data_IF_494765785851
#
_entry.id   IF_494765785851
#
_cell.length_a   1.000
_cell.length_b   1.000
_cell.length_c   1.000
_cell.angle_alpha   90.00
_cell.angle_beta   90.00
_cell.angle_gamma   90.00
#
_symmetry.space_group_name_H-M   'P 1'
#
loop_
_entity.id
_entity.type
_entity.pdbx_description
1 polymer ?
#
# COMPACT_ATOMS: atom_id res chain seq x y z
N UNK A 1 16.11 -20.33 9.67
CA UNK A 1 15.11 -19.65 10.12
C UNK A 1 14.54 -18.63 9.26
N UNK A 2 15.28 -17.21 9.02
CA UNK A 2 14.84 -16.08 8.65
C UNK A 2 14.95 -16.74 6.71
N UNK A 3 15.66 -17.28 6.35
CA UNK A 3 16.03 -17.52 5.02
C UNK A 3 14.56 -18.25 4.73
N UNK A 4 14.43 -19.52 5.81
CA UNK A 4 13.54 -19.89 5.65
C UNK A 4 11.70 -19.32 5.34
N UNK A 5 11.91 -18.07 6.39
CA UNK A 5 10.60 -17.70 6.43
C UNK A 5 10.72 -16.81 4.93
N UNK A 6 11.46 -15.94 5.04
CA UNK A 6 11.58 -15.02 3.75
C UNK A 6 11.00 -15.79 2.63
N UNK A 7 11.56 -16.81 2.36
CA UNK A 7 11.45 -17.61 1.42
C UNK A 7 9.73 -18.05 0.85
N UNK A 8 9.16 -18.69 2.10
CA UNK A 8 7.81 -19.11 2.93
C UNK A 8 7.14 -17.75 2.02
N UNK A 9 7.37 -16.82 2.73
CA UNK A 9 6.55 -15.24 2.69
C UNK A 9 6.77 -14.95 0.92
N UNK A 10 8.02 -14.50 0.18
CA UNK A 10 7.89 -14.95 -1.32
C UNK A 10 7.04 -15.91 -1.83
N UNK A 11 6.83 -17.34 -1.33
CA UNK A 11 5.52 -18.12 -2.43
C UNK A 11 4.44 -17.85 -2.52
N UNK A 12 4.00 -17.79 -0.77
CA UNK A 12 2.72 -17.06 -1.09
C UNK A 12 2.25 -15.98 -1.88
N UNK A 13 2.99 -14.74 -1.86
CA UNK A 13 3.08 -13.37 -2.31
C UNK A 13 3.09 -13.95 -4.07
N UNK A 14 2.83 -15.32 -4.21
CA UNK A 14 2.97 -15.12 -5.70
C UNK A 14 2.13 -16.35 -6.06
N UNK A 15 1.39 -16.82 -4.76
CA UNK A 15 0.19 -18.03 -5.07
C UNK A 15 -1.26 -17.94 -4.83
N UNK A 16 -1.31 -16.48 -4.58
CA UNK A 16 -2.98 -16.31 -4.05
C UNK A 16 -3.67 -15.94 -5.17
N UNK A 17 -2.93 -15.37 -6.20
CA UNK A 17 -4.11 -14.80 -7.62
C UNK A 17 -3.44 -15.83 -8.19
N UNK A 18 -4.92 -16.56 -9.47
CA UNK A 18 -4.70 -17.24 -10.21
C UNK A 18 -5.22 -16.92 -12.01
N UNK A 19 -4.40 -17.27 -12.96
CA UNK A 19 -4.62 -17.24 -13.97
C UNK A 19 -6.02 -18.20 -14.42
N UNK A 20 -7.07 -17.09 -15.40
CA UNK A 20 -8.50 -17.87 -15.47
C UNK A 20 -8.41 -18.26 -17.00
N UNK A 21 -7.44 -17.58 -18.32
CA UNK A 21 -8.11 -17.28 -19.27
C UNK A 21 -6.63 -19.13 -20.08
N UNK A 22 -7.28 -20.02 -21.05
CA UNK A 22 -6.83 -20.90 -21.59
C UNK A 22 -5.50 -20.05 -22.46
N UNK A 23 -4.82 -20.96 -23.06
CA UNK A 23 -3.39 -20.69 -23.94
C UNK A 23 -3.79 -20.11 -25.17
N UNK A 24 -5.84 -20.85 -25.47
CA UNK A 24 -6.08 -19.72 -26.60
C UNK A 24 -6.39 -18.75 -26.38
N UNK A 25 -6.22 -17.90 -25.17
CA UNK A 25 -7.01 -16.39 -24.63
C UNK A 25 -8.24 -16.82 -24.17
N UNK A 26 -9.09 -17.59 -24.52
CA UNK A 26 -10.43 -17.86 -23.89
C UNK A 26 -10.17 -17.53 -22.27
N UNK A 27 -11.58 -17.31 -22.03
CA UNK A 27 -11.74 -16.70 -20.69
C UNK A 27 -12.89 -16.48 -20.01
N UNK A 28 -13.78 -16.96 -19.16
CA UNK A 28 -15.24 -16.66 -18.49
C UNK A 28 -15.14 -15.10 -18.41
N UNK A 29 -16.43 -14.57 -19.02
CA UNK A 29 -16.49 -13.45 -18.25
C UNK A 29 -18.03 -13.52 -18.09
N UNK A 30 -18.14 -12.77 -16.41
CA UNK A 30 -19.05 -12.67 -15.73
C UNK A 30 -19.41 -10.93 -14.90
N UNK A 31 -18.74 -10.14 -15.70
CA UNK A 31 -19.21 -8.85 -15.33
C UNK A 31 -20.38 -8.41 -15.36
N UNK A 32 -21.29 -8.79 -16.47
CA UNK A 32 -22.74 -8.98 -16.98
C UNK A 32 -23.47 -9.43 -16.03
N UNK A 33 -24.76 -8.71 -15.55
CA UNK A 33 -25.83 -9.41 -14.70
C UNK A 33 -26.47 -8.13 -13.99
N UNK A 34 -27.79 -8.96 -13.11
CA UNK A 34 -28.29 -8.07 -12.32
C UNK A 34 -27.46 -8.11 -11.00
N UNK A 35 -27.15 -6.88 -10.13
CA UNK A 35 -26.70 -7.04 -8.67
C UNK A 35 -27.80 -7.32 -7.86
N UNK A 36 -27.63 -8.48 -6.71
CA UNK A 36 -28.30 -8.46 -5.84
C UNK A 36 -27.98 -8.50 -4.62
N UNK A 37 -27.55 -7.25 -3.91
CA UNK A 37 -26.95 -7.23 -2.56
C UNK A 37 -25.45 -7.83 -2.98
N UNK A 38 -25.26 -9.30 -2.59
CA UNK A 38 -23.79 -9.71 -2.78
C UNK A 38 -23.87 -10.56 -3.74
N UNK A 39 -24.42 -10.71 -4.91
CA UNK A 39 -24.64 -11.80 -5.75
C UNK A 39 -25.09 -10.74 -6.83
N UNK A 40 -24.30 -11.36 -8.00
CA UNK A 40 -24.86 -11.06 -9.51
C UNK A 40 -25.08 -12.47 -10.04
N UNK A 41 -26.50 -12.02 -10.80
CA UNK A 41 -27.17 -13.27 -11.51
C UNK A 41 -26.29 -12.83 -12.93
N UNK A 42 -25.30 -13.89 -13.22
CA UNK A 42 -24.27 -13.11 -14.53
C UNK A 42 -24.32 -14.38 -15.25
N UNK A 43 -24.85 -14.28 -16.79
CA UNK A 43 -24.85 -15.37 -17.62
C UNK A 43 -23.01 -15.44 -17.97
N UNK A 44 -22.61 -17.01 -18.11
CA UNK A 44 -21.33 -16.73 -18.60
C UNK A 44 -21.34 -16.52 -20.18
N UNK A 45 -20.58 -15.43 -20.25
CA UNK A 45 -19.90 -14.93 -21.55
C UNK A 45 -18.36 -15.70 -21.85
N UNK A 46 -18.09 -15.98 -22.82
CA UNK A 46 -16.81 -16.33 -22.96
C UNK A 46 -16.18 -15.65 -23.70
N UNK A 47 -15.34 -14.90 -23.77
CA UNK A 47 -14.20 -13.49 -24.28
C UNK A 47 -12.73 -14.36 -24.29
N UNK A 48 -12.46 -13.57 -25.86
CA UNK A 48 -10.80 -14.13 -26.09
C UNK A 48 -10.07 -13.06 -26.49
N UNK A 49 -9.01 -12.93 -25.14
CA UNK A 49 -8.03 -11.19 -24.71
C UNK A 49 -7.06 -11.58 -26.32
N UNK A 50 -7.04 -9.70 -26.30
CA UNK A 50 -5.76 -9.81 -27.71
C UNK A 50 -4.69 -10.33 -27.86
N UNK A 51 -4.39 -10.52 -29.02
CA UNK A 51 -3.03 -11.26 -28.96
C UNK A 51 -2.55 -10.42 -30.30
N UNK A 52 -1.06 -10.86 -29.61
CA UNK A 52 0.26 -10.49 -30.39
C UNK A 52 1.18 -11.32 -30.83
N UNK A 53 1.17 -12.09 -32.53
CA UNK A 53 2.54 -12.58 -32.90
C UNK A 53 1.91 -13.95 -32.39
N UNK A 54 0.44 -14.57 -32.19
CA UNK A 54 0.07 -15.38 -31.87
C UNK A 54 -0.45 -15.51 -30.03
N UNK A 55 0.73 -14.88 -29.47
CA UNK A 55 0.22 -14.69 -28.31
C UNK A 55 -0.81 -14.31 -27.41
N UNK A 56 -1.32 -14.38 -26.00
CA UNK A 56 -1.78 -13.60 -25.76
C UNK A 56 -1.33 -12.10 -24.87
N UNK A 57 -1.94 -11.12 -24.94
CA UNK A 57 -1.15 -9.70 -24.69
C UNK A 57 -0.66 -9.83 -22.87
N UNK A 58 -1.80 -10.17 -22.15
CA UNK A 58 -1.61 -9.99 -20.77
C UNK A 58 -2.43 -11.90 -20.40
N UNK A 59 -2.31 -11.86 -19.20
CA UNK A 59 -3.54 -13.05 -18.79
C UNK A 59 -4.86 -12.08 -18.22
N UNK A 60 -5.71 -12.78 -17.69
CA UNK A 60 -6.81 -12.76 -16.86
C UNK A 60 -6.80 -13.37 -15.43
N UNK A 61 -7.00 -12.43 -14.64
CA UNK A 61 -6.78 -13.46 -12.76
C UNK A 61 -8.06 -13.03 -12.56
N UNK A 62 -7.76 -13.97 -11.41
CA UNK A 62 -9.15 -14.21 -10.17
C UNK A 62 -8.15 -14.05 -9.18
N UNK A 63 -9.00 -12.96 -8.12
CA UNK A 63 -8.03 -13.04 -6.57
C UNK A 63 -9.35 -12.41 -5.48
N UNK A 64 -9.58 -12.50 -4.39
CA UNK A 64 -10.35 -11.75 -3.90
C UNK A 64 -10.36 -10.36 -3.55
N UNK A 65 -9.06 -10.16 -3.80
CA UNK A 65 -9.05 -8.49 -3.65
C UNK A 65 -7.77 -8.05 -3.70
N UNK A 66 -7.59 -6.85 -3.88
CA UNK A 66 -6.07 -6.24 -3.56
C UNK A 66 -6.72 -4.65 -2.48
N UNK A 67 -7.50 -5.07 -1.69
CA UNK A 67 -7.82 -4.56 -0.53
C UNK A 67 -6.09 -3.89 0.20
N UNK A 68 -6.27 -2.58 0.43
CA UNK A 68 -4.70 -2.03 1.16
C UNK A 68 -3.63 -2.79 0.42
N UNK A 69 -3.60 -3.17 -0.70
CA UNK A 69 -2.60 -3.83 -1.33
C UNK A 69 -0.94 -2.73 -1.24
N UNK A 70 -1.52 -1.42 -1.36
CA UNK A 70 -0.10 -0.28 -1.40
C UNK A 70 0.98 -0.62 -0.30
N UNK A 71 0.49 -1.12 0.67
CA UNK A 71 1.58 -1.42 1.39
C UNK A 71 2.70 -2.40 1.50
N UNK A 72 2.44 -3.66 0.19
CA UNK A 72 2.78 -4.44 0.11
C UNK A 72 3.17 -4.92 -1.31
N UNK A 73 1.97 -6.32 -1.85
CA UNK A 73 2.40 -6.33 -2.83
C UNK A 73 2.36 -5.50 -4.24
N UNK A 74 1.58 -4.12 -4.25
CA UNK A 74 2.06 -2.92 -5.12
C UNK A 74 3.79 -2.40 -5.01
N UNK A 75 4.20 -2.92 -3.94
CA UNK A 75 5.72 -2.44 -3.70
C UNK A 75 6.73 -3.14 -4.58
N UNK A 76 6.38 -4.39 -3.78
CA UNK A 76 6.86 -5.73 -3.87
C UNK A 76 6.63 -6.85 -5.09
N UNK A 77 6.17 -6.40 -5.68
CA UNK A 77 5.79 -6.77 -7.45
C UNK A 77 6.66 -5.96 -8.19
N UNK A 78 6.26 -4.51 -8.24
CA UNK A 78 7.08 -3.35 -8.27
C UNK A 78 8.79 -3.98 -8.34
N UNK A 79 9.22 -4.78 -7.49
CA UNK A 79 10.69 -4.34 -7.53
C UNK A 79 11.66 -5.67 -8.14
N UNK A 80 10.37 -6.97 -7.71
CA UNK A 80 10.72 -8.49 -7.81
C UNK A 80 10.32 -8.78 -9.33
N UNK A 81 8.59 -8.99 -9.65
CA UNK A 81 7.79 -9.08 -10.73
C UNK A 81 7.25 -8.39 -11.03
N UNK A 82 8.02 -7.32 -12.05
CA UNK A 82 7.18 -6.12 -12.33
C UNK A 82 6.29 -6.62 -13.56
N UNK A 83 6.72 -7.86 -14.15
CA UNK A 83 5.93 -8.48 -15.18
C UNK A 83 4.58 -8.84 -14.54
N UNK A 84 4.56 -9.41 -13.29
CA UNK A 84 3.24 -9.65 -12.49
C UNK A 84 2.19 -8.51 -12.33
N UNK A 85 2.63 -7.37 -11.88
CA UNK A 85 2.12 -6.15 -11.69
C UNK A 85 1.45 -5.86 -12.66
N UNK A 86 2.18 -5.71 -14.24
CA UNK A 86 1.80 -5.25 -15.38
C UNK A 86 0.81 -5.93 -15.86
N UNK A 87 0.89 -7.45 -15.73
CA UNK A 87 -0.22 -8.47 -16.17
C UNK A 87 -1.43 -7.98 -15.57
N UNK A 88 -1.40 -8.11 -14.34
CA UNK A 88 -2.55 -7.72 -13.61
C UNK A 88 -3.14 -6.50 -13.51
N UNK A 89 -2.45 -5.43 -13.37
CA UNK A 89 -3.04 -4.34 -13.77
C UNK A 89 -3.71 -4.28 -15.26
N UNK A 90 -3.08 -4.90 -16.58
CA UNK A 90 -3.71 -5.08 -17.44
C UNK A 90 -5.37 -5.86 -17.74
N UNK A 91 -5.17 -6.52 -16.94
CA UNK A 91 -6.25 -7.55 -16.27
C UNK A 91 -6.84 -7.04 -15.47
N UNK A 92 -7.73 -6.27 -14.93
CA UNK A 92 -8.24 -5.30 -14.18
C UNK A 92 -8.71 -4.03 -15.64
N UNK A 93 -7.79 -3.03 -15.71
CA UNK A 93 -8.35 -2.45 -17.13
C UNK A 93 -9.44 -3.81 -17.91
N UNK A 94 -9.00 -4.83 -18.31
CA UNK A 94 -10.08 -5.71 -19.43
C UNK A 94 -11.27 -5.84 -18.41
N UNK A 95 -10.72 -6.26 -17.09
CA UNK A 95 -12.72 -6.17 -16.17
C UNK A 95 -13.41 -4.72 -16.40
N UNK A 96 -12.58 -4.14 -17.04
CA UNK A 96 -13.60 -2.22 -16.85
C UNK A 96 -14.19 -2.58 -18.28
N UNK A 97 -13.32 -3.08 -18.94
CA UNK A 97 -14.07 -3.12 -20.37
C UNK A 97 -15.07 -4.20 -20.64
N UNK A 98 -14.67 -4.85 -19.88
CA UNK A 98 -16.27 -6.25 -20.02
C UNK A 98 -17.28 -5.44 -19.48
N UNK A 99 -17.02 -4.89 -18.05
CA UNK A 99 -18.68 -4.88 -17.10
C UNK A 99 -17.94 -2.81 -16.73
N UNK A 100 -17.58 -2.62 -17.00
CA UNK A 100 -17.34 -0.80 -17.01
C UNK A 100 -16.90 -0.37 -15.35
N UNK A 101 -16.36 -1.32 -14.56
CA UNK A 101 -15.82 -1.14 -13.57
C UNK A 101 -14.42 -2.03 -13.39
N UNK A 102 -13.46 -1.23 -12.64
CA UNK A 102 -12.33 -1.91 -12.03
C UNK A 102 -12.60 -2.61 -11.09
N UNK A 103 -12.52 -3.83 -10.88
CA UNK A 103 -13.05 -5.08 -9.62
C UNK A 103 -12.13 -4.39 -8.32
N UNK A 104 -12.88 -4.56 -6.96
CA UNK A 104 -11.65 -4.98 -5.97
C UNK A 104 -11.21 -5.75 -5.79
N UNK A 105 -11.64 -6.66 -6.03
CA UNK A 105 -11.47 -8.24 -6.53
C UNK A 105 -11.73 -8.86 -7.56
N UNK A 106 -11.17 -9.52 -8.90
CA UNK A 106 -11.51 -10.35 -9.90
C UNK A 106 -12.34 -11.42 -9.14
N UNK A 107 -13.40 -11.65 -9.20
CA UNK A 107 -14.13 -13.12 -8.85
C UNK A 107 -14.10 -14.32 -9.86
N UNK A 108 -13.64 -15.06 -10.36
CA UNK A 108 -13.65 -16.04 -11.43
C UNK A 108 -13.92 -15.54 -13.11
N UNK A 109 -14.01 -14.50 -13.24
CA UNK A 109 -14.26 -13.51 -14.44
C UNK A 109 -15.60 -12.90 -14.13
N UNK A 110 -16.11 -12.24 -12.65
CA UNK A 110 -17.22 -11.06 -12.24
C UNK A 110 -16.32 -10.09 -11.21
N UNK A 111 -17.09 -9.75 -10.44
CA UNK A 111 -16.53 -8.46 -9.36
C UNK A 111 -17.31 -9.66 -7.89
N UNK A 112 -15.75 -8.93 -6.79
CA UNK A 112 -16.46 -9.88 -5.56
C UNK A 112 -16.98 -8.64 -4.79
N UNK A 113 -16.87 -7.35 -5.04
CA UNK A 113 -17.39 -6.01 -4.34
C UNK A 113 -16.59 -5.77 -2.64
N UNK A 114 -16.10 -6.97 -2.59
CA UNK A 114 -15.08 -7.10 -0.77
C UNK A 114 -13.51 -6.37 -1.49
N UNK A 115 -13.29 -5.50 -0.61
CA UNK A 115 -13.50 -4.87 0.54
C UNK A 115 -14.26 -3.54 0.54
N UNK A 116 -13.75 -2.62 0.36
CA UNK A 116 -14.08 -1.30 0.48
C UNK A 116 -13.56 -0.48 -0.67
N UNK A 117 -14.11 0.78 -0.95
CA UNK A 117 -12.96 1.94 -1.93
C UNK A 117 -12.93 1.37 -2.82
N UNK A 118 -11.69 2.22 -3.92
CA UNK A 118 -11.00 1.43 -4.92
C UNK A 118 -9.38 1.08 -5.14
N UNK A 119 -9.32 -0.17 -4.53
CA UNK A 119 -8.32 -0.46 -4.36
C UNK A 119 -6.67 -0.98 -5.48
N UNK A 120 -8.10 -0.58 -6.44
CA UNK A 120 -7.20 -1.71 -7.85
C UNK A 120 -6.29 0.39 -8.24
N UNK A 121 -7.37 1.09 -7.89
CA UNK A 121 -6.31 2.63 -8.37
C UNK A 121 -5.07 2.11 -7.49
N UNK A 122 -5.49 2.23 -6.20
CA UNK A 122 -3.62 2.25 -5.98
C UNK A 122 -2.35 1.20 -6.95
N UNK A 123 -3.28 0.55 -7.13
CA UNK A 123 -1.97 -0.93 -8.47
C UNK A 123 -1.50 -0.12 -9.38
N UNK A 124 -2.91 0.85 -10.03
CA UNK A 124 -2.84 1.14 -11.10
C UNK A 124 -1.65 2.56 -11.46
N UNK A 125 -1.97 3.19 -10.40
CA UNK A 125 -1.34 3.93 -10.47
C UNK A 125 0.11 3.43 -10.02
N UNK A 126 0.51 3.01 -9.08
CA UNK A 126 1.45 2.34 -8.65
C UNK A 126 2.52 2.09 -9.66
N UNK A 127 1.58 1.27 -10.49
CA UNK A 127 2.43 0.61 -12.24
C UNK A 127 2.78 1.70 -13.11
N UNK A 128 1.69 2.88 -12.73
CA UNK A 128 1.83 3.72 -13.88
C UNK A 128 3.31 4.56 -13.34
N UNK A 129 3.20 4.79 -12.30
CA UNK A 129 4.32 5.84 -11.74
C UNK A 129 5.78 5.28 -11.90
N UNK A 130 5.67 4.23 -11.58
CA UNK A 130 7.12 3.56 -12.19
C UNK A 130 7.74 3.00 -13.60
N UNK A 131 6.54 3.35 -14.42
CA UNK A 131 6.46 2.84 -15.97
C UNK A 131 6.11 1.78 -16.16
N UNK A 132 5.95 0.56 -15.38
CA UNK A 132 5.57 -0.84 -15.80
C UNK A 132 4.34 -1.11 -16.29
N UNK A 133 3.17 0.05 -15.98
CA UNK A 133 2.21 0.15 -17.14
C UNK A 133 2.61 -0.54 -18.43
N UNK A 134 2.86 -1.19 -18.67
CA UNK A 134 3.06 -1.29 -20.63
C UNK A 134 1.98 -2.12 -21.34
N UNK A 135 1.39 -3.23 -20.82
CA UNK A 135 0.43 -3.83 -21.42
C UNK A 135 -1.42 -3.49 -21.09
N UNK A 136 -1.74 -2.07 -20.68
CA UNK A 136 -2.80 -1.04 -20.77
C UNK A 136 -2.32 0.03 -21.10
N UNK A 137 -3.26 0.76 -21.89
CA UNK A 137 -3.11 2.48 -22.78
C UNK A 137 -3.79 2.85 -21.03
N UNK A 138 -2.84 3.83 -20.61
CA UNK A 138 -2.85 4.97 -19.42
C UNK A 138 -4.12 5.77 -19.30
N UNK A 139 -4.20 6.61 -20.50
CA UNK A 139 -5.08 7.91 -20.50
C UNK A 139 -6.80 6.69 -20.29
N UNK A 140 -6.65 5.47 -21.38
CA UNK A 140 -7.87 4.36 -20.77
C UNK A 140 -8.06 4.39 -19.56
N UNK A 141 -7.05 3.83 -18.64
CA UNK A 141 -6.82 3.16 -17.62
C UNK A 141 -6.99 4.64 -16.53
N UNK A 142 -6.86 5.53 -16.69
CA UNK A 142 -7.21 6.60 -15.74
C UNK A 142 -8.75 7.21 -15.66
N UNK A 143 -9.16 6.82 -17.33
CA UNK A 143 -10.85 7.13 -17.57
C UNK A 143 -11.47 6.03 -17.11
N UNK A 144 -10.98 4.74 -16.44
CA UNK A 144 -11.95 3.58 -15.32
C UNK A 144 -11.33 4.04 -14.39
N UNK A 145 -10.14 4.48 -13.78
CA UNK A 145 -10.26 4.59 -12.47
C UNK A 145 -10.83 5.85 -12.28
N UNK A 146 -10.74 6.73 -12.99
CA UNK A 146 -11.77 8.15 -12.63
C UNK A 146 -13.18 7.67 -12.38
N UNK A 147 -13.93 6.87 -13.19
CA UNK A 147 -15.35 6.20 -13.41
C UNK A 147 -15.15 5.78 -12.08
N UNK A 148 -14.82 4.80 -11.59
CA UNK A 148 -14.79 4.09 -9.92
C UNK A 148 -15.07 4.63 -9.14
N UNK A 149 -14.19 6.77 -9.66
CA UNK A 149 -14.73 7.33 -7.74
C UNK A 149 -15.57 8.03 -8.00
N UNK A 150 -16.21 8.05 -8.78
CA UNK A 150 -17.38 8.65 -9.02
C UNK A 150 -18.79 7.42 -8.52
N UNK A 151 -20.14 8.72 -8.94
CA UNK A 151 -21.65 8.05 -8.28
C UNK A 151 -21.38 6.79 -9.75
N UNK A 152 -21.96 6.01 -9.13
CA UNK A 152 -22.54 4.44 -9.97
C UNK A 152 -21.16 3.81 -10.47
N UNK A 153 -19.73 3.74 -9.79
CA UNK A 153 -18.59 3.39 -9.62
C UNK A 153 -18.62 2.61 -8.55
N UNK A 154 -17.57 1.65 -8.61
CA UNK A 154 -17.08 0.99 -7.30
C UNK A 154 -16.46 1.65 -5.78
N UNK A 155 -16.46 2.78 -5.91
CA UNK A 155 -15.93 3.18 -4.61
C UNK A 155 -16.93 3.47 -3.21
N UNK A 156 -18.19 3.50 -3.57
CA UNK A 156 -19.22 3.51 -2.75
C UNK A 156 -20.73 3.18 -3.19
N UNK A 157 -22.09 3.59 -2.73
CA UNK A 157 -23.43 3.63 -2.97
C UNK A 157 -22.86 5.31 -3.81
N UNK A 158 -23.88 5.66 -4.59
CA UNK A 158 -23.84 7.23 -5.25
C UNK A 158 -24.30 8.51 -4.36
N UNK A 159 -25.13 7.93 -3.34
CA UNK A 159 -25.48 9.12 -2.18
C UNK A 159 -24.48 9.06 -1.29
N UNK A 160 -23.42 8.13 -1.06
CA UNK A 160 -22.66 8.55 0.12
C UNK A 160 -21.26 9.38 -1.09
N UNK A 161 -21.38 9.03 -2.25
CA UNK A 161 -20.44 9.67 -3.44
C UNK A 161 -20.46 10.72 -3.17
N UNK A 162 -21.84 10.97 -3.38
CA UNK A 162 -22.38 12.47 -3.64
C UNK A 162 -22.22 13.33 -2.82
N UNK A 163 -21.87 12.92 -1.25
CA UNK A 163 -21.77 13.58 -0.01
C UNK A 163 -20.30 13.21 0.49
N UNK A 164 -19.70 12.79 0.17
CA UNK A 164 -17.98 12.40 -0.01
C UNK A 164 -17.63 13.67 -0.83
N UNK A 165 -18.31 13.87 -2.08
CA UNK A 165 -17.99 14.66 -3.39
C UNK A 165 -18.25 16.14 -2.80
N UNK A 166 -19.04 16.27 -1.76
CA UNK A 166 -19.43 17.70 -1.49
C UNK A 166 -18.60 18.23 -0.17
N UNK A 167 -18.49 17.24 0.63
CA UNK A 167 -17.65 17.66 2.46
C UNK A 167 -16.45 16.81 2.13
N UNK A 168 -16.04 16.36 1.37
CA UNK A 168 -14.67 15.71 1.41
C UNK A 168 -14.52 14.36 2.81
N UNK A 169 -15.06 13.63 3.17
CA UNK A 169 -15.18 12.72 4.75
C UNK A 169 -16.69 11.84 4.21
N UNK A 170 -16.82 10.53 4.68
CA UNK A 170 -17.94 9.69 4.64
C UNK A 170 -18.62 9.66 6.35
N UNK A 171 -20.16 9.97 6.39
CA UNK A 171 -20.68 10.25 7.47
C UNK A 171 -20.75 8.89 8.24
N UNK A 172 -20.45 8.74 9.50
CA UNK A 172 -20.29 7.84 10.29
C UNK A 172 -19.09 6.90 10.31
N UNK A 173 -18.20 6.88 9.22
CA UNK A 173 -17.17 6.11 8.33
C UNK A 173 -15.62 7.03 8.65
N UNK A 174 -14.99 6.90 9.45
CA UNK A 174 -13.69 7.23 9.11
C UNK A 174 -12.31 6.43 8.43
N UNK A 175 -13.32 5.07 8.57
CA UNK A 175 -11.85 4.22 8.26
C UNK A 175 -12.23 4.21 6.24
N UNK A 176 -13.40 4.63 5.69
CA UNK A 176 -13.71 4.90 4.35
C UNK A 176 -13.00 6.40 3.91
N UNK A 177 -13.31 7.01 4.78
CA UNK A 177 -12.60 8.57 4.63
C UNK A 177 -11.27 8.76 4.13
N UNK A 178 -10.30 7.60 4.92
CA UNK A 178 -9.02 7.08 4.87
C UNK A 178 -8.31 6.99 4.27
N UNK A 179 -9.40 5.63 3.65
CA UNK A 179 -8.77 4.82 2.59
C UNK A 179 -9.16 5.66 1.52
N UNK A 180 -10.52 6.72 1.13
CA UNK A 180 -10.65 7.40 -0.18
C UNK A 180 -9.87 8.50 -0.38
N UNK A 181 -9.36 8.96 0.79
CA UNK A 181 -8.54 10.36 0.84
C UNK A 181 -7.33 9.82 -0.10
N UNK A 182 -6.73 8.68 0.27
CA UNK A 182 -5.47 7.98 0.03
C UNK A 182 -5.39 7.80 -1.88
N UNK A 183 -6.44 6.64 -2.08
CA UNK A 183 -6.77 7.01 -3.05
C UNK A 183 -7.08 8.19 -4.05
N UNK A 184 -8.38 8.98 -3.62
CA UNK A 184 -8.17 9.96 -4.41
C UNK A 184 -6.52 10.48 -4.30
N UNK A 185 -5.87 10.91 -3.91
CA UNK A 185 -4.32 11.33 -3.96
C UNK A 185 -3.64 10.36 -4.96
N UNK A 186 -4.00 9.23 -5.10
CA UNK A 186 -3.26 8.50 -6.07
C UNK A 186 -3.78 8.72 -7.14
N UNK A 187 -4.82 8.81 -7.34
CA UNK A 187 -5.72 9.02 -8.85
C UNK A 187 -5.32 10.42 -8.96
N UNK A 188 -4.91 11.53 -8.78
CA UNK A 188 -4.64 13.12 -8.68
C UNK A 188 -2.97 12.74 -9.26
N UNK A 189 -2.26 11.93 -8.56
CA UNK A 189 -0.67 11.83 -8.68
C UNK A 189 -0.56 11.47 -10.27
N UNK A 190 -1.44 10.40 -11.22
CA UNK A 190 -1.42 10.06 -11.99
C UNK A 190 -2.37 11.70 -13.13
N UNK A 191 -2.76 12.00 -12.69
CA UNK A 191 -3.89 12.60 -13.75
C UNK A 191 -2.73 14.19 -13.43
N UNK A 192 -1.77 14.24 -13.12
CA UNK A 192 -1.12 15.17 -13.35
C UNK A 192 0.25 14.55 -14.04
N UNK A 193 0.55 13.35 -14.28
CA UNK A 193 1.51 13.36 -15.28
C UNK A 193 0.79 13.05 -16.45
N UNK A 194 -0.38 12.89 -16.41
CA UNK A 194 -1.01 13.03 -18.14
C UNK A 194 -1.13 13.98 -18.16
N UNK A 195 -1.30 15.27 -17.26
CA UNK A 195 -1.95 16.62 -17.89
C UNK A 195 -2.78 16.93 -17.49
N UNK A 196 -4.03 16.30 -16.72
CA UNK A 196 -5.33 16.05 -16.71
C UNK A 196 -5.17 17.43 -15.78
N UNK A 197 -5.18 18.49 -15.85
CA UNK A 197 -4.93 19.70 -14.75
C UNK A 197 -6.71 19.52 -13.73
N UNK A 198 -7.49 19.45 -14.26
CA UNK A 198 -9.10 19.34 -13.60
C UNK A 198 -8.81 18.29 -12.64
N UNK A 199 -8.68 17.03 -13.33
CA UNK A 199 -8.95 15.95 -12.71
C UNK A 199 -8.00 15.66 -11.59
N UNK A 200 -7.10 16.35 -11.61
CA UNK A 200 -6.03 16.30 -10.51
C UNK A 200 -6.39 17.40 -9.29
N UNK A 201 -6.98 18.73 -9.77
CA UNK A 201 -7.33 19.90 -9.01
C UNK A 201 -8.59 18.75 -8.42
N UNK A 202 -9.44 18.06 -8.90
CA UNK A 202 -10.84 17.59 -7.89
C UNK A 202 -10.43 16.41 -7.20
N UNK A 203 -9.90 15.71 -7.38
CA UNK A 203 -8.62 14.52 -6.65
C UNK A 203 -8.33 14.84 -5.69
N UNK A 204 -7.84 15.87 -5.68
CA UNK A 204 -6.00 16.36 -5.03
C UNK A 204 -6.60 17.16 -3.75
N UNK A 205 -8.33 17.89 -3.98
CA UNK A 205 -9.34 18.70 -2.83
C UNK A 205 -9.81 17.86 -1.76
N UNK A 206 -10.19 16.35 -2.71
CA UNK A 206 -10.98 15.48 -2.03
C UNK A 206 -9.95 14.81 -1.07
N UNK A 207 -8.64 14.44 -1.46
CA UNK A 207 -7.66 13.74 -0.53
C UNK A 207 -7.62 14.68 0.43
N UNK A 208 -8.12 15.79 0.70
CA UNK A 208 -7.67 16.41 2.00
C UNK A 208 -9.05 16.38 2.89
N UNK A 209 -10.01 15.57 2.58
CA UNK A 209 -11.16 15.69 3.64
C UNK A 209 -10.89 14.84 4.93
N UNK A 210 -9.84 14.37 4.47
CA UNK A 210 -9.32 13.35 6.43
C UNK A 210 -9.25 14.20 7.16
N UNK A 211 -8.98 15.44 7.07
CA UNK A 211 -8.84 16.62 8.15
C UNK A 211 -9.73 16.97 9.06
N UNK A 212 -10.84 17.04 8.48
CA UNK A 212 -12.43 17.28 8.97
C UNK A 212 -12.49 16.14 10.15
N UNK A 213 -12.05 15.04 10.38
CA UNK A 213 -12.03 13.85 11.05
C UNK A 213 -10.96 13.87 12.56
N UNK A 214 -10.00 15.08 12.38
CA UNK A 214 -8.92 15.03 13.58
C UNK A 214 -9.92 15.62 14.34
N UNK A 215 -9.65 14.74 15.45
CA UNK A 215 -10.51 15.43 17.41
C UNK A 215 -9.11 15.48 17.78
N UNK A 216 -9.33 16.85 18.38
CA UNK A 216 -7.51 17.93 18.81
C UNK A 216 -7.40 17.17 20.42
N UNK A 217 -8.15 16.62 21.04
CA UNK A 217 -8.03 16.63 22.83
C UNK A 217 -7.52 15.07 22.11
N UNK A 218 -7.47 14.42 21.56
CA UNK A 218 -7.14 12.81 21.10
C UNK A 218 -6.19 12.98 20.40
N UNK A 219 -5.87 13.75 19.42
CA UNK A 219 -4.43 13.64 18.24
C UNK A 219 -5.27 12.48 17.50
N UNK A 220 -6.30 11.76 17.11
CA UNK A 220 -6.39 10.99 16.49
C UNK A 220 -7.82 11.25 15.49
N UNK A 221 -7.97 10.55 14.14
CA UNK A 221 -8.95 10.67 13.58
C UNK A 221 -10.51 10.09 14.38
N UNK A 222 -11.31 10.61 14.06
CA UNK A 222 -12.76 9.79 14.82
C UNK A 222 -13.67 10.16 13.76
N UNK A 223 -14.97 9.10 13.91
CA UNK A 223 -15.94 9.30 12.86
C UNK A 223 -16.72 10.35 13.42
N UNK A 224 -17.51 10.55 12.21
CA UNK A 224 -18.28 11.85 12.65
C UNK A 224 -19.85 11.35 11.99
N UNK A 225 -21.23 11.66 13.36
CA UNK A 225 -22.16 11.86 11.86
C UNK A 225 -22.16 12.64 11.04
N UNK A 226 -23.29 12.26 10.39
CA UNK A 226 -24.04 13.52 9.32
C UNK A 226 -24.23 14.83 9.62
N UNK A 227 -24.56 14.98 11.48
CA UNK A 227 -24.82 16.11 11.70
C UNK A 227 -23.68 16.78 11.68
N UNK A 228 -22.47 15.96 12.41
CA UNK A 228 -20.63 16.37 12.20
C UNK A 228 -20.71 16.48 13.92
N UNK A 229 -21.23 15.69 14.93
CA UNK A 229 -21.16 15.31 16.24
C UNK A 229 -20.50 13.90 16.21
N UNK A 230 -19.55 14.01 16.88
CA UNK A 230 -18.32 12.75 16.80
C UNK A 230 -19.36 11.28 17.34
N UNK A 231 -19.50 10.02 16.69
CA UNK A 231 -19.87 9.30 16.58
C UNK A 231 -19.65 8.39 17.68
N UNK A 232 -18.22 8.33 18.20
CA UNK A 232 -18.01 8.07 19.75
C UNK A 232 -16.87 8.86 20.14
N UNK A 233 -16.25 8.44 21.31
CA UNK A 233 -14.66 9.07 21.64
C UNK A 233 -13.98 7.55 22.19
N UNK A 234 -14.68 7.00 22.22
CA UNK A 234 -13.62 5.75 22.19
C UNK A 234 -12.91 5.23 21.26
N UNK A 235 -11.44 4.92 21.70
CA UNK A 235 -10.36 5.32 21.12
C UNK A 235 -9.80 3.78 20.03
N UNK A 236 -10.80 2.83 21.06
CA UNK A 236 -10.46 1.23 20.63
C UNK A 236 -11.46 0.83 19.99
N UNK A 237 -12.53 1.14 20.05
CA UNK A 237 -13.83 0.68 19.42
C UNK A 237 -13.50 0.96 17.83
N UNK A 238 -13.96 0.08 17.19
CA UNK A 238 -13.79 -0.06 16.07
C UNK A 238 -15.40 0.28 15.33
N UNK A 239 -15.94 1.06 15.85
CA UNK A 239 -17.35 1.38 15.45
C UNK A 239 -16.98 2.75 14.34
N UNK A 240 -17.42 2.54 13.03
CA UNK A 240 -17.11 3.33 12.26
C UNK A 240 -15.74 3.41 11.45
N UNK A 241 -14.86 2.37 12.10
CA UNK A 241 -13.66 2.03 11.14
C UNK A 241 -14.06 0.39 10.41
N UNK A 242 -13.27 0.49 9.34
CA UNK A 242 -13.16 -0.88 8.59
C UNK A 242 -11.67 -1.87 8.99
N UNK A 243 -11.77 -2.77 9.67
CA UNK A 243 -11.16 -3.55 10.22
C UNK A 243 -10.02 -3.37 11.35
N UNK A 244 -10.41 -1.79 12.04
CA UNK A 244 -9.38 -1.37 13.08
C UNK A 244 -10.16 -0.44 13.67
N UNK A 245 -9.71 0.36 14.66
CA UNK A 245 -9.71 1.06 15.17
C UNK A 245 -8.99 2.64 15.30
N UNK A 246 -9.27 3.77 16.26
CA UNK A 246 -8.63 5.21 16.13
C UNK A 246 -7.05 5.18 15.99
N UNK A 247 -6.91 3.87 17.03
CA UNK A 247 -5.02 3.51 16.77
C UNK A 247 -4.47 2.93 15.77
N UNK A 248 -5.19 2.43 15.06
CA UNK A 248 -4.94 1.45 14.02
C UNK A 248 -4.58 1.96 12.39
N UNK A 249 -5.88 2.66 12.35
CA UNK A 249 -6.33 3.70 10.91
C UNK A 249 -5.81 5.08 10.72
N UNK A 250 -5.68 5.51 12.13
CA UNK A 250 -5.06 7.16 11.77
C UNK A 250 -4.20 7.55 11.22
N UNK A 251 -3.05 6.63 11.47
CA UNK A 251 -1.68 6.79 10.55
C UNK A 251 -2.08 6.17 9.01
N UNK A 252 -2.83 5.69 8.62
CA UNK A 252 -3.12 5.22 7.10
C UNK A 252 -3.32 6.61 6.41
N UNK A 253 -3.12 7.79 6.59
CA UNK A 253 -3.46 9.29 5.87
C UNK A 253 -2.14 9.27 5.41
N UNK A 254 -1.00 8.23 4.77
CA UNK A 254 0.20 7.92 4.38
C UNK A 254 0.35 8.55 3.26
N UNK A 255 -0.07 9.67 2.24
CA UNK A 255 0.03 10.50 1.65
C UNK A 255 0.17 11.97 2.20
N UNK A 256 -0.20 12.13 3.21
CA UNK A 256 -0.30 13.53 4.00
C UNK A 256 0.34 13.41 5.51
N UNK A 257 1.16 12.59 6.37
CA UNK A 257 2.19 12.65 7.47
C UNK A 257 2.43 13.48 7.50
N UNK A 258 2.91 14.84 7.15
CA UNK A 258 3.23 16.12 7.42
C UNK A 258 2.23 17.29 8.04
N UNK A 259 0.68 17.15 7.27
CA UNK A 259 -0.32 17.77 7.38
C UNK A 259 -0.70 17.12 9.18
N UNK A 260 -0.94 15.33 8.80
CA UNK A 260 -1.31 14.96 10.02
C UNK A 260 -0.65 15.46 11.83
N UNK A 261 0.90 15.54 11.05
CA UNK A 261 2.22 15.86 12.49
C UNK A 261 1.74 17.00 12.92
N UNK A 262 1.53 18.34 11.88
CA UNK A 262 1.20 19.64 12.10
C UNK A 262 -0.40 19.77 12.92
N UNK A 263 -1.54 19.04 12.93
CA UNK A 263 -2.47 19.22 13.35
C UNK A 263 -2.23 18.34 14.76
N UNK A 264 -1.38 17.71 15.06
CA UNK A 264 -0.68 16.55 16.45
C UNK A 264 0.09 17.89 17.22
N UNK A 265 0.57 18.84 16.66
CA UNK A 265 1.64 20.48 16.98
C UNK A 265 2.92 19.61 16.74
N UNK A 266 3.40 18.61 15.93
CA UNK A 266 4.77 18.88 15.64
C UNK A 266 4.90 17.31 15.13
N UNK A 267 5.99 16.99 14.54
CA UNK A 267 7.09 15.79 14.22
C UNK A 267 6.81 15.11 16.00
N UNK A 268 7.60 15.77 16.57
CA UNK A 268 7.72 15.07 17.95
C UNK A 268 6.52 14.74 18.74
N UNK A 269 5.46 15.04 18.47
CA UNK A 269 4.53 14.77 19.53
C UNK A 269 3.35 13.84 18.91
N UNK A 270 4.02 13.47 17.51
CA UNK A 270 3.30 12.50 16.56
C UNK A 270 3.87 11.16 16.97
N UNK A 271 5.18 11.98 16.81
CA UNK A 271 6.32 10.31 17.04
C UNK A 271 5.86 9.65 18.62
N UNK A 272 5.67 10.71 19.09
CA UNK A 272 5.65 9.75 21.22
C UNK A 272 4.25 9.11 21.61
N UNK A 273 3.24 9.96 20.07
CA UNK A 273 2.22 9.53 20.20
C UNK A 273 1.91 7.83 19.67
N UNK A 274 2.80 8.06 18.50
CA UNK A 274 2.80 6.21 18.28
C UNK A 274 3.36 5.75 18.49
N UNK A 275 4.77 6.10 18.79
CA UNK A 275 5.77 5.50 19.84
C UNK A 275 4.65 4.72 21.23
N UNK A 276 4.06 5.25 21.95
CA UNK A 276 3.06 5.26 22.79
C UNK A 276 1.87 3.43 22.06
N UNK A 277 1.84 4.02 21.18
CA UNK A 277 0.98 2.64 20.34
C UNK A 277 1.55 1.84 20.63
N UNK A 278 2.82 1.82 19.86
CA UNK A 278 4.02 0.31 20.08
C UNK A 278 4.16 -0.07 21.13
N UNK A 279 4.87 0.24 22.04
CA UNK A 279 5.12 -0.04 23.35
C UNK A 279 3.60 -0.56 23.95
N UNK A 280 2.53 0.07 23.51
CA UNK A 280 1.38 -1.00 24.21
C UNK A 280 0.82 -2.39 23.77
N UNK A 281 1.49 -2.63 21.88
CA UNK A 281 1.18 -3.91 21.53
C UNK A 281 2.39 -4.73 21.57
N UNK A 282 3.78 -4.20 22.30
CA UNK A 282 4.63 -5.03 22.59
C UNK A 282 4.25 -6.05 23.06
N UNK A 283 3.30 -6.90 24.10
CA UNK A 283 2.82 -8.21 24.77
C UNK A 283 1.96 -8.62 23.89
N UNK A 284 1.23 -8.08 23.02
CA UNK A 284 0.20 -8.44 22.30
C UNK A 284 0.64 -9.01 20.88
N UNK A 285 2.43 -9.47 20.62
CA UNK A 285 3.36 -9.48 19.69
C UNK A 285 2.78 -8.55 18.15
N UNK A 286 2.25 -7.66 18.41
CA UNK A 286 1.65 -6.59 17.48
C UNK A 286 0.74 -7.33 16.30
N UNK A 287 0.20 -8.50 16.94
CA UNK A 287 -0.67 -9.55 16.16
C UNK A 287 -2.38 -9.95 16.75
N UNK A 288 -2.14 -9.69 18.23
CA UNK A 288 -3.29 -10.15 18.90
C UNK A 288 -4.09 -9.02 19.40
N UNK A 289 -3.77 -7.61 19.32
CA UNK A 289 -4.61 -6.71 19.32
C UNK A 289 -5.70 -6.06 18.31
N UNK A 290 -5.40 -7.05 17.15
CA UNK A 290 -6.78 -6.89 15.99
C UNK A 290 -7.72 -6.36 16.19
N UNK A 291 -8.44 -5.20 15.64
CA UNK A 291 -9.90 -4.76 16.28
C UNK A 291 -9.76 -3.73 17.35
N UNK A 292 -8.75 -4.20 18.05
CA UNK A 292 -9.24 -3.83 19.63
C UNK A 292 -8.01 -2.83 20.61
N UNK A 293 -6.83 -3.58 20.12
CA UNK A 293 -5.53 -2.38 20.51
C UNK A 293 -5.22 -1.59 19.73
N UNK A 294 -3.94 -1.09 20.02
CA UNK A 294 -3.25 0.04 19.56
C UNK A 294 -2.37 0.29 18.33
N UNK A 295 -1.73 -1.20 17.71
CA UNK A 295 -1.07 -1.30 16.62
C UNK A 295 -1.16 -2.82 16.37
N UNK A 296 -1.49 -3.50 15.60
CA UNK A 296 -1.74 -4.65 14.79
C UNK A 296 -1.00 -4.48 13.52
N UNK A 297 -0.44 -5.64 13.27
CA UNK A 297 -0.38 -6.08 12.07
C UNK A 297 -0.83 -7.57 11.34
N UNK A 298 -1.67 -7.78 12.03
CA UNK A 298 -2.38 -9.31 11.87
C UNK A 298 -3.33 -8.47 10.50
N UNK A 299 -3.67 -7.18 10.50
CA UNK A 299 -4.53 -6.85 8.90
C UNK A 299 -3.79 -6.08 8.29
N UNK A 300 -4.59 -5.67 7.23
CA UNK A 300 -3.46 -4.09 6.30
C UNK A 300 -3.97 -3.52 6.96
N UNK A 301 -4.65 -2.49 7.85
CA UNK A 301 -5.14 -0.90 7.97
C UNK A 301 -3.74 -0.87 8.99
N UNK A 302 -3.13 -1.29 9.89
CA UNK A 302 -1.67 -0.95 10.62
C UNK A 302 -0.69 -1.44 9.62
N UNK A 303 -0.45 -2.42 8.74
CA UNK A 303 0.74 -2.46 8.44
C UNK A 303 2.18 -1.50 7.96
N UNK A 304 1.20 0.32 7.84
CA UNK A 304 1.89 0.94 7.64
C UNK A 304 2.81 1.68 8.81
N UNK A 305 1.98 1.32 10.47
CA UNK A 305 2.26 1.97 11.08
C UNK A 305 3.42 2.44 11.47
N UNK A 306 4.59 1.65 11.39
CA UNK A 306 6.17 1.39 11.71
C UNK A 306 6.72 2.41 10.99
N UNK A 307 6.38 2.58 9.71
CA UNK A 307 6.87 3.58 8.75
C UNK A 307 6.69 4.92 8.98
N UNK A 308 5.74 5.31 9.44
CA UNK A 308 5.04 6.65 9.58
C UNK A 308 6.42 7.69 10.00
N UNK A 309 7.53 7.04 11.25
CA UNK A 309 8.36 7.46 12.31
C UNK A 309 9.75 8.43 10.96
N UNK A 310 9.58 7.73 10.01
CA UNK A 310 10.46 8.34 8.77
C UNK A 310 10.52 9.42 8.09
N UNK A 311 8.53 9.31 8.32
CA UNK A 311 8.01 10.93 7.61
C UNK A 311 8.07 11.72 8.63
N UNK A 312 7.94 11.75 9.77
CA UNK A 312 8.23 12.52 11.06
C UNK A 312 9.76 13.19 11.76
N UNK A 313 10.69 12.51 10.90
CA UNK A 313 12.05 12.38 10.33
C UNK A 313 12.84 12.13 11.72
N UNK A 314 12.09 10.86 12.49
CA UNK A 314 12.48 9.63 13.37
C UNK A 314 12.75 8.36 12.47
N UNK A 315 13.54 8.34 12.16
CA UNK A 315 13.78 6.83 11.09
C UNK A 315 14.38 6.06 11.71
N UNK A 316 15.32 6.37 12.73
CA UNK A 316 16.11 4.79 13.82
C UNK A 316 14.59 4.70 14.77
N UNK A 317 13.50 5.32 15.02
CA UNK A 317 12.13 4.71 15.29
C UNK A 317 11.80 3.64 14.74
N UNK A 318 11.84 4.00 13.17
CA UNK A 318 11.19 3.06 12.02
C UNK A 318 12.12 1.77 11.84
N UNK A 319 13.35 1.52 12.21
CA UNK A 319 14.13 0.66 11.92
C UNK A 319 14.08 -0.22 13.13
N UNK A 320 14.04 0.30 14.68
CA UNK A 320 13.60 -0.13 15.73
C UNK A 320 12.39 -0.74 15.91
N UNK A 321 11.32 -0.50 15.18
CA UNK A 321 10.02 -1.11 15.36
C UNK A 321 9.55 -1.85 14.52
N UNK A 322 10.28 -1.47 13.05
CA UNK A 322 10.02 -2.82 11.90
C UNK A 322 11.05 -3.90 12.55
N UNK A 323 12.06 -4.31 12.98
CA UNK A 323 12.81 -4.80 13.23
C UNK A 323 12.13 -6.30 14.37
N UNK A 324 11.34 -5.37 15.22
CA UNK A 324 11.10 -5.95 16.71
C UNK A 324 9.44 -6.37 15.91
N UNK A 325 8.77 -5.97 15.10
CA UNK A 325 7.18 -6.31 14.23
C UNK A 325 7.28 -7.76 13.49
N UNK A 326 8.54 -7.11 12.81
CA UNK A 326 9.10 -8.52 11.64
C UNK A 326 9.56 -9.40 12.36
N UNK A 327 10.28 -9.50 13.17
CA UNK A 327 10.67 -10.48 14.53
C UNK A 327 9.63 -11.08 15.12
N UNK A 328 8.58 -10.88 15.85
CA UNK A 328 7.50 -11.10 17.04
C UNK A 328 6.31 -11.09 16.50
N UNK A 329 5.38 -10.26 15.16
CA UNK A 329 4.72 -10.69 14.57
C UNK A 329 4.43 -11.69 13.47
N UNK A 330 5.88 -11.91 12.78
CA UNK A 330 5.91 -12.72 11.38
C UNK A 330 7.30 -13.34 11.92
N UNK A 331 8.19 -13.45 12.90
CA UNK A 331 9.50 -14.87 12.55
C UNK A 331 8.98 -15.57 12.98
N UNK A 332 8.10 -16.49 13.10
CA UNK A 332 7.45 -17.74 13.68
C UNK A 332 7.55 -18.58 11.58
N UNK A 333 7.72 -19.88 12.01
CA UNK A 333 8.00 -20.49 10.90
C UNK A 333 7.26 -22.10 10.79
N UNK A 334 6.28 -21.85 11.68
CA UNK A 334 5.12 -22.76 11.84
C UNK A 334 3.98 -22.54 11.80
N UNK A 335 3.09 -23.69 10.84
CA UNK A 335 1.74 -22.53 10.68
C UNK A 335 0.86 -21.82 11.24
N UNK A 336 0.99 -22.06 12.61
CA UNK A 336 0.27 -21.52 13.46
C UNK A 336 0.91 -20.20 14.33
N UNK A 337 1.76 -20.19 13.81
CA UNK A 337 2.58 -18.86 14.41
C UNK A 337 3.61 -17.83 13.39
N UNK A 338 3.44 -18.59 11.31
CA UNK A 338 3.69 -17.91 10.70
C UNK A 338 3.62 -16.31 10.26
N UNK A 339 1.87 -16.09 10.97
CA UNK A 339 1.20 -14.76 10.94
C UNK A 339 0.62 -14.64 12.41
N UNK A 340 1.14 -15.47 13.28
CA UNK A 340 0.15 -14.86 14.71
C UNK A 340 -1.38 -15.64 14.54
N UNK A 341 -1.79 -16.80 13.94
CA UNK A 341 -2.63 -17.57 13.54
C UNK A 341 -3.88 -16.49 12.89
N UNK A 342 -3.33 -15.65 12.31
CA UNK A 342 -4.37 -14.92 11.53
C UNK A 342 -4.07 -14.88 9.92
N UNK A 343 -5.33 -14.55 9.15
CA UNK A 343 -5.04 -14.72 7.71
C UNK A 343 -4.23 -14.12 7.41
N UNK A 344 -3.74 -15.21 5.70
CA UNK A 344 -2.32 -14.89 4.84
C UNK A 344 -2.29 -13.60 3.72
N UNK A 345 -3.77 -13.28 3.65
CA UNK A 345 -5.03 -12.37 2.87
C UNK A 345 -4.30 -12.44 1.27
N UNK A 346 -3.71 -13.62 0.66
CA UNK A 346 -3.63 -13.93 -0.68
C UNK A 346 -2.13 -13.14 -0.88
N UNK A 347 -1.11 -13.43 0.12
CA UNK A 347 0.43 -12.44 -0.22
C UNK A 347 0.77 -11.43 0.56
N UNK A 348 -0.88 -10.95 0.77
CA UNK A 348 -0.78 -9.62 1.75
C UNK A 348 0.44 -9.63 2.98
N UNK A 349 0.14 -10.60 3.54
CA UNK A 349 0.90 -10.79 5.04
C UNK A 349 2.30 -11.25 4.50
N UNK A 350 2.50 -11.72 3.64
CA UNK A 350 3.96 -12.19 3.09
C UNK A 350 4.49 -11.12 2.93
N UNK A 351 3.93 -10.54 1.99
CA UNK A 351 4.51 -9.36 1.36
C UNK A 351 5.02 -8.06 2.05
N UNK A 352 4.51 -7.61 3.05
CA UNK A 352 4.86 -6.82 4.66
C UNK A 352 6.02 -7.63 4.94
N UNK A 353 6.00 -8.74 5.43
CA UNK A 353 7.06 -9.33 6.09
C UNK A 353 8.30 -9.59 5.35
N UNK A 354 7.85 -9.39 3.72
CA UNK A 354 9.56 -9.52 2.69
C UNK A 354 9.79 -8.50 2.89
N UNK A 355 9.17 -7.22 2.75
CA UNK A 355 9.51 -5.93 2.74
C UNK A 355 10.38 -5.28 4.18
N UNK A 356 10.04 -6.14 5.45
CA UNK A 356 10.37 -5.42 6.43
C UNK A 356 11.73 -6.19 6.39
N UNK A 357 12.15 -7.46 6.08
CA UNK A 357 12.77 -8.32 6.57
C UNK A 357 13.89 -7.84 5.08
N UNK A 358 13.71 -7.00 3.91
CA UNK A 358 14.62 -6.71 3.07
C UNK A 358 15.21 -5.27 3.43
N UNK A 359 14.54 -4.42 4.16
CA UNK A 359 14.86 -2.95 4.87
C UNK A 359 14.13 -2.01 3.72
N UNK A 360 13.06 -2.19 3.03
CA UNK A 360 12.76 -1.81 2.04
C UNK A 360 10.89 -1.53 2.36
N UNK A 361 10.14 -0.33 1.79
CA UNK A 361 9.09 -0.56 2.12
C UNK A 361 8.89 0.70 0.93
N UNK A 362 7.77 1.25 0.64
CA UNK A 362 7.06 2.99 0.25
C UNK A 362 5.28 3.16 1.22
N UNK A 363 6.05 3.84 1.89
CA UNK A 363 4.57 4.17 3.09
C UNK A 363 3.48 5.14 1.69
N UNK A 364 3.66 5.58 0.86
CA UNK A 364 2.67 6.03 -0.62
C UNK A 364 2.24 5.22 -1.50
N UNK A 365 3.17 3.59 -1.16
CA UNK A 365 2.69 2.54 -2.32
C UNK A 365 3.54 2.81 -3.44
N UNK A 366 4.63 3.31 -3.97
CA UNK A 366 4.92 4.30 -4.76
C UNK A 366 3.48 4.61 -5.80
N UNK A 367 3.39 5.52 -5.68
CA UNK A 367 2.10 6.20 -6.16
C UNK A 367 2.42 7.60 -6.41
N UNK A 368 3.04 8.03 -5.83
CA UNK A 368 3.59 9.47 -5.92
C UNK A 368 3.85 9.93 -7.52
N UNK A 369 4.43 10.79 -8.22
CA UNK A 369 5.12 11.35 -9.27
C UNK A 369 6.49 10.76 -9.67
N UNK A 370 6.94 10.88 -8.28
CA UNK A 370 8.34 10.35 -8.86
C UNK A 370 8.13 9.32 -7.91
N UNK A 371 8.34 8.44 -7.66
CA UNK A 371 7.93 7.22 -6.75
C UNK A 371 9.52 7.27 -5.93
N UNK A 372 9.53 6.81 -4.66
CA UNK A 372 10.50 6.56 -3.55
C UNK A 372 9.98 5.13 -3.13
N UNK A 373 11.65 4.35 -2.78
CA UNK A 373 11.83 3.57 -1.79
C UNK A 373 12.42 3.89 -0.37
N UNK A 374 11.92 3.64 0.83
CA UNK A 374 12.38 3.89 2.30
C UNK A 374 13.01 2.66 2.57
N UNK A 375 14.19 3.36 3.14
CA UNK A 375 14.60 1.82 3.69
C UNK A 375 14.88 2.11 5.54
N UNK A 376 14.67 0.77 5.58
CA UNK A 376 14.25 0.52 7.26
C UNK A 376 15.41 -0.12 7.90
N UNK A 377 15.27 -1.38 8.50
CA UNK A 377 16.62 -1.93 9.00
C UNK A 377 16.43 -3.45 8.42
N UNK A 378 17.29 -3.73 7.11
CA UNK A 378 17.61 -5.41 6.76
C UNK A 378 17.82 -6.22 7.76
N UNK A 379 17.24 -7.40 7.47
CA UNK A 379 17.46 -8.57 8.37
C UNK A 379 18.81 -9.56 7.64
N UNK A 380 18.70 -9.15 6.46
CA UNK A 380 20.46 -10.02 5.98
C UNK A 380 20.96 -9.48 5.78
N UNK A 381 22.61 -10.16 5.34
CA UNK A 381 23.59 -9.29 5.26
C UNK A 381 23.90 -8.73 4.11
N UNK A 382 23.23 -9.88 2.72
CA UNK A 382 23.40 -9.08 1.80
C UNK A 382 21.86 -9.54 0.97
N UNK A 383 21.43 -8.97 -0.03
CA UNK A 383 20.33 -8.98 -0.85
C UNK A 383 20.75 -9.27 -2.31
N UNK A 384 20.24 -9.75 -3.07
CA UNK A 384 20.75 -9.30 -4.26
C UNK A 384 19.02 -9.60 -5.15
N UNK A 385 18.88 -8.66 -5.86
CA UNK A 385 17.61 -8.68 -6.76
C UNK A 385 17.74 -7.95 -8.13
N UNK A 386 17.40 -9.44 -8.52
CA UNK A 386 17.54 -9.82 -10.05
C UNK A 386 16.30 -8.42 -10.95
N UNK A 387 16.72 -7.93 -11.78
CA UNK A 387 16.02 -7.17 -12.28
C UNK A 387 15.47 -7.64 -13.39
N UNK A 388 14.34 -7.58 -13.92
CA UNK A 388 13.81 -7.88 -15.13
C UNK A 388 13.84 -6.99 -16.09
N UNK A 389 14.55 -7.00 -17.47
CA UNK A 389 15.13 -6.53 -18.72
C UNK A 389 14.05 -5.78 -19.44
N UNK A 390 13.10 -6.57 -19.72
CA UNK A 390 12.04 -5.51 -20.17
C UNK A 390 11.32 -4.53 -19.52
N UNK A 391 11.61 -4.48 -18.00
CA UNK A 391 11.11 -3.46 -17.58
C UNK A 391 11.79 -2.33 -16.75
N UNK A 392 13.53 -2.62 -16.59
CA UNK A 392 14.47 -1.98 -15.69
C UNK A 392 16.05 -2.11 -16.84
N UNK A 393 16.66 -0.70 -16.67
CA UNK A 393 17.60 -0.76 -17.05
C UNK A 393 18.60 -1.19 -16.95
N UNK A 394 18.83 -1.85 -15.15
CA UNK A 394 20.03 -1.92 -14.89
C UNK A 394 19.56 -4.38 -14.31
N UNK A 395 20.77 -5.19 -14.23
CA UNK A 395 20.71 -5.96 -14.52
C UNK A 395 19.76 -6.80 -13.09
N UNK A 396 20.75 -5.92 -11.81
CA UNK A 396 20.30 -6.20 -10.54
C UNK A 396 20.74 -4.78 -9.26
N UNK A 397 20.00 -5.08 -8.37
CA UNK A 397 19.98 -4.31 -7.40
C UNK A 397 20.48 -4.95 -6.26
N UNK A 398 22.01 -4.75 -5.34
CA UNK A 398 22.68 -5.13 -4.11
C UNK A 398 21.86 -4.43 -3.32
N UNK A 399 20.87 -4.86 -1.88
CA UNK A 399 21.18 -4.27 -0.45
C UNK A 399 22.25 -5.10 -0.05
N UNK A 400 22.97 -4.62 0.49
CA UNK A 400 24.55 -4.72 1.48
C UNK A 400 24.78 -4.08 2.92
N UNK A 401 24.40 -4.81 3.76
CA UNK A 401 24.79 -4.29 4.83
C UNK A 401 26.13 -4.79 5.87
N UNK A 402 26.56 -3.75 6.71
CA UNK A 402 27.57 -4.08 7.69
C UNK A 402 27.54 -4.02 9.27
N UNK A 403 28.42 -5.62 9.51
CA UNK A 403 27.76 -4.99 10.68
C UNK A 403 26.54 -5.80 11.58
N UNK A 404 25.64 -5.56 10.40
CA UNK A 404 24.07 -6.19 10.79
C UNK A 404 24.21 -7.79 11.69
N UNK A 405 23.18 -7.41 12.92
CA UNK A 405 23.44 -8.47 14.23
C UNK A 405 21.65 -8.30 14.35
N UNK A 406 21.24 -9.47 15.41
CA UNK A 406 20.39 -9.26 16.57
C UNK A 406 19.91 -7.66 17.27
N UNK A 407 21.19 -7.15 17.62
CA UNK A 407 21.67 -5.68 18.64
C UNK A 407 21.86 -4.97 17.22
N UNK A 408 22.71 -4.97 15.86
CA UNK A 408 22.44 -3.77 15.41
C UNK A 408 21.67 -3.45 14.06
N UNK A 409 20.80 -2.53 14.55
CA UNK A 409 19.27 -2.39 13.92
C UNK A 409 19.52 -1.48 13.27
N UNK A 410 20.48 -0.18 13.95
CA UNK A 410 20.32 0.97 13.50
C UNK A 410 21.34 1.95 12.48
N UNK A 411 20.82 2.14 11.29
CA UNK A 411 21.74 2.83 10.50
C UNK A 411 22.32 3.74 10.76
N UNK A 412 23.89 3.83 11.03
CA UNK A 412 24.52 4.64 11.31
C UNK A 412 24.92 5.35 9.71
N UNK A 413 25.07 4.88 9.06
CA UNK A 413 25.37 5.66 7.36
C UNK A 413 25.04 4.86 6.42
N UNK A 414 24.92 5.59 5.15
CA UNK A 414 24.58 4.60 3.86
C UNK A 414 25.19 5.15 2.63
N UNK A 415 25.54 4.80 1.79
CA UNK A 415 25.86 4.70 0.34
C UNK A 415 24.86 4.36 -0.46
N UNK A 416 24.42 5.03 -1.83
CA UNK A 416 23.85 3.98 -2.57
C UNK A 416 24.67 4.70 -4.19
N UNK A 417 25.58 3.71 -4.57
CA UNK A 417 26.14 3.34 -5.94
C UNK A 417 27.43 4.51 -5.32
N UNK A 418 27.92 4.17 -4.59
CA UNK A 418 29.43 4.27 -3.61
C UNK A 418 29.26 6.12 -3.10
N UNK A 419 27.89 6.47 -3.72
CA UNK A 419 27.64 8.27 -3.17
C UNK A 419 26.90 7.91 -1.77
N UNK A 420 27.35 8.77 -1.04
CA UNK A 420 26.72 9.13 0.52
C UNK A 420 25.25 9.74 0.16
N UNK A 421 24.36 8.65 0.83
CA UNK A 421 22.98 8.65 1.11
C UNK A 421 22.75 9.50 2.23
N UNK A 422 21.95 10.48 2.83
CA UNK A 422 21.93 10.74 4.16
C UNK A 422 19.94 10.63 4.17
N UNK A 423 19.56 10.49 3.14
CA UNK A 423 18.02 10.55 2.92
C UNK A 423 17.95 9.07 3.85
N UNK A 424 16.68 8.92 4.15
CA UNK A 424 16.30 7.51 4.27
C UNK A 424 15.59 7.13 3.12
N UNK A 425 15.64 7.07 1.87
CA UNK A 425 14.86 7.13 0.94
C UNK A 425 15.77 7.45 -0.61
N UNK A 426 15.11 7.06 -1.38
CA UNK A 426 15.83 6.85 -2.74
C UNK A 426 15.08 6.47 -3.85
N UNK A 427 14.95 7.46 -5.28
CA UNK A 427 14.21 7.26 -5.90
C UNK A 427 13.99 5.87 -6.89
N UNK A 428 12.51 5.42 -7.35
CA UNK A 428 12.35 3.93 -8.31
C UNK A 428 14.05 4.48 -9.52
N UNK A 429 13.79 5.24 -9.99
CA UNK A 429 14.22 5.39 -11.11
C UNK A 429 16.12 4.92 -10.75
N UNK A 430 16.78 5.21 -9.69
CA UNK A 430 18.01 4.84 -9.29
C UNK A 430 18.06 3.61 -8.99
N UNK A 431 16.91 2.76 -8.30
CA UNK A 431 16.70 1.15 -8.27
C UNK A 431 16.20 0.59 -9.79
N UNK A 432 15.79 1.06 -10.51
CA UNK A 432 15.29 0.30 -12.41
C UNK A 432 16.86 0.67 -12.51
N UNK A 433 17.90 1.49 -12.93
CA UNK A 433 19.42 1.56 -13.08
C UNK A 433 20.61 0.75 -12.51
N UNK A 434 19.83 -0.48 -11.78
CA UNK A 434 20.68 -1.34 -10.56
C UNK A 434 21.87 -0.12 -9.92
N UNK A 435 22.51 -1.56 -9.02
CA UNK A 435 23.74 -0.26 -8.45
C UNK A 435 23.63 -1.62 -6.96
N UNK A 436 24.07 -0.77 -6.22
CA UNK A 436 24.13 -1.16 -4.91
C UNK A 436 23.80 -0.23 -3.61
N UNK A 437 23.06 -0.36 -3.02
CA UNK A 437 22.76 0.27 -1.45
C UNK A 437 23.39 -0.38 -0.59
N UNK A 438 24.60 0.31 0.20
CA UNK A 438 25.20 -0.13 1.09
C UNK A 438 24.76 0.44 2.59
N UNK A 439 24.58 -0.47 3.89
CA UNK A 439 24.23 0.39 4.78
C UNK A 439 25.14 -0.55 6.29
N UNK A 440 25.57 0.25 7.34
CA UNK A 440 26.09 0.48 8.45
C UNK A 440 25.63 0.43 9.24
N UNK A 441 25.48 -0.48 10.31
CA UNK A 441 24.71 -0.92 11.43
C UNK A 441 25.00 -0.84 12.69
N UNK A 442 24.69 -0.32 13.80
CA UNK A 442 24.97 -0.08 14.90
C UNK A 442 23.67 -0.64 15.99
N UNK A 443 24.49 -0.40 17.15
CA UNK A 443 23.53 -1.17 17.97
C UNK A 443 23.11 -0.14 18.96
N UNK A 444 23.33 1.51 18.57
CA UNK A 444 22.60 3.08 19.19
C UNK A 444 22.15 3.38 18.04
N UNK A 445 20.84 4.35 18.06
CA UNK A 445 20.20 5.03 17.15
C UNK A 445 21.05 6.58 16.51
N UNK A 446 21.42 6.89 15.09
CA UNK A 446 21.88 7.75 15.08
C UNK A 446 21.04 8.57 14.57
N UNK A 447 20.70 9.35 14.99
CA UNK A 447 19.51 10.47 15.24
C UNK A 447 20.41 11.79 14.17
N UNK A 448 20.91 11.38 13.24
CA UNK A 448 21.60 12.73 12.58
C UNK A 448 21.35 12.10 10.82
N UNK A 449 21.11 10.68 10.93
CA UNK A 449 20.90 10.15 9.51
C UNK A 449 19.39 9.91 8.96
N UNK A 450 19.02 10.70 7.59
CA UNK A 450 17.64 10.22 7.36
C UNK A 450 16.62 11.64 7.90
N UNK A 451 17.59 12.47 8.91
CA UNK A 451 16.10 13.36 10.10
C UNK A 451 16.61 14.60 9.54
N UNK A 452 16.67 14.84 8.14
CA UNK A 452 16.95 16.53 7.87
C UNK A 452 15.75 16.66 7.19
N UNK A 453 15.05 17.89 8.13
CA UNK A 453 13.23 18.14 7.26
C UNK A 453 13.71 18.45 6.01
N UNK A 454 15.12 19.78 5.40
CA UNK A 454 14.93 20.03 4.14
C UNK A 454 15.32 18.86 3.06
N UNK A 455 15.33 17.17 3.65
CA UNK A 455 15.77 16.46 3.02
C UNK A 455 14.49 15.27 2.84
N UNK A 456 13.31 15.80 3.10
CA UNK A 456 12.41 14.87 2.99
C UNK A 456 11.55 14.65 1.96
N UNK A 457 11.21 13.10 1.73
CA UNK A 457 10.27 13.17 0.54
C UNK A 457 9.28 14.00 0.08
N UNK A 458 9.54 14.41 -1.17
CA UNK A 458 8.71 15.71 -1.55
C UNK A 458 6.99 15.02 -1.82
N UNK A 459 6.03 16.28 -1.06
CA UNK A 459 4.43 16.07 -0.81
C UNK A 459 4.15 15.92 -2.02
N UNK A 460 4.14 16.95 -2.90
CA UNK A 460 3.34 17.27 -4.38
C UNK A 460 4.19 17.56 -4.90
N UNK A 461 3.68 17.74 -6.27
CA UNK A 461 4.56 18.30 -7.59
C UNK A 461 3.97 19.47 -7.69
N UNK A 462 5.07 20.66 -7.92
CA UNK A 462 4.65 21.80 -7.49
C UNK A 462 3.34 22.67 -8.86
#
# INVERSE_FOLDING_TARGET
AQTMKFYTDLWHVLLGRQIINDQTGDYPDYTQGELDWKFTEAELIVRTLPKKDGDVKFNMYNSDGVWLSQWNLNVLWGLAWPDVLDDFTASMVQYADNGGLLPRGPCVGGYSYIMTGCPATNMLVSAYQKGVLKKADPDHTFDAIKRNHLAGGMLGYADDINWYTEHGWCPGNAGETVEWALQDWAAAQMAFKLGRKKDYIFFNDRSQGWKTLFHPDHNLLLPKTKEGDWLHTDLLSGAGWIEANAWQGSWSVSHDIPGLATLMGGNDSLCHKLNYAFEQSVKDDFVFGYGSGYVSYANQPGCSNAHVFSHAGKPWLTQYWVRRVNEQAYGGITPERGYGGHDEDQGQMGGVSALMSLGIFSLRGNMATEPIYEITSPVFDEIIIHLDSDYYEGARFVIKTHNNSDKNVYIQNAKLNGETLNTFWFYHDQFAKGGELELWLGDKPNKNWGSDPTQMPPQSPD
#
